data_IF_504518747995
#
_entry.id   IF_504518747995
#
_cell.length_a   1.000
_cell.length_b   1.000
_cell.length_c   1.000
_cell.angle_alpha   90.00
_cell.angle_beta   90.00
_cell.angle_gamma   90.00
#
_symmetry.space_group_name_H-M   'P 1'
#
loop_
_entity.id
_entity.type
_entity.pdbx_description
1 polymer ?
#
# COMPACT_ATOMS: atom_id res chain seq x y z
N UNK A 1 7.23 5.43 37.96
CA UNK A 1 5.99 4.20 38.08
C UNK A 1 5.43 4.58 36.59
N UNK A 2 5.11 4.17 35.73
CA UNK A 2 4.66 5.02 34.66
C UNK A 2 2.73 4.43 34.65
N UNK A 3 2.21 5.39 34.82
CA UNK A 3 0.72 5.33 35.18
C UNK A 3 -0.08 4.74 33.90
N UNK A 4 -0.35 3.45 33.76
CA UNK A 4 -0.90 2.56 33.06
C UNK A 4 -1.95 3.27 32.40
N UNK A 5 -2.41 3.83 31.21
CA UNK A 5 -3.54 4.55 30.66
C UNK A 5 -4.47 3.62 30.36
N UNK A 6 -5.64 2.97 31.03
CA UNK A 6 -6.65 2.45 31.15
C UNK A 6 -7.92 2.93 30.70
N UNK A 7 -8.61 2.02 30.22
CA UNK A 7 -9.51 2.69 28.75
C UNK A 7 -10.76 3.82 29.91
N UNK A 8 -10.53 3.38 31.01
CA UNK A 8 -11.67 4.83 31.75
C UNK A 8 -10.89 5.87 31.66
N UNK A 9 -9.91 6.15 31.77
CA UNK A 9 -8.85 7.01 31.61
C UNK A 9 -9.05 8.03 30.27
N UNK A 10 -9.28 7.44 29.31
CA UNK A 10 -9.33 8.00 28.45
C UNK A 10 -10.14 8.23 26.96
N UNK A 11 -11.29 7.26 27.81
CA UNK A 11 -12.87 7.14 27.53
C UNK A 11 -13.88 7.42 28.70
N UNK A 12 -13.89 8.66 29.53
CA UNK A 12 -14.70 8.68 30.59
C UNK A 12 -16.23 8.83 30.62
N UNK A 13 -16.90 9.10 29.50
CA UNK A 13 -17.99 9.31 28.80
C UNK A 13 -18.54 7.98 28.34
N UNK A 14 -17.56 7.34 27.86
CA UNK A 14 -17.79 5.97 27.00
C UNK A 14 -18.17 5.87 25.31
N UNK A 15 -17.80 7.58 25.04
CA UNK A 15 -17.80 7.97 23.38
C UNK A 15 -17.37 6.67 22.32
N UNK A 16 -15.68 6.48 22.64
CA UNK A 16 -14.96 5.70 21.98
C UNK A 16 -15.75 4.14 22.23
N UNK A 17 -15.64 3.71 23.35
CA UNK A 17 -16.26 2.57 23.28
C UNK A 17 -17.88 2.41 22.34
N UNK A 18 -18.60 3.28 22.70
CA UNK A 18 -20.18 3.26 22.00
C UNK A 18 -20.18 3.42 20.71
N UNK A 19 -18.61 4.12 20.02
CA UNK A 19 -18.21 4.32 18.39
C UNK A 19 -17.94 3.25 18.14
N UNK A 20 -17.00 2.13 18.62
CA UNK A 20 -16.40 1.09 18.81
C UNK A 20 -17.81 0.16 18.65
N UNK A 21 -18.85 0.18 19.51
CA UNK A 21 -19.75 -0.52 19.55
C UNK A 21 -21.37 -0.31 18.28
N UNK A 22 -20.71 0.91 17.95
CA UNK A 22 -21.90 1.18 16.31
C UNK A 22 -21.30 0.66 15.09
N UNK A 23 -19.64 0.70 15.49
CA UNK A 23 -18.99 0.26 14.70
C UNK A 23 -19.15 -1.29 14.47
N UNK A 24 -19.16 -2.05 15.86
CA UNK A 24 -19.75 -3.15 15.53
C UNK A 24 -21.18 -3.48 15.42
N UNK A 25 -21.61 -2.62 16.26
CA UNK A 25 -23.30 -2.94 16.14
C UNK A 25 -24.02 -3.17 14.33
N UNK A 26 -23.06 -1.83 13.23
CA UNK A 26 -22.89 -2.32 12.44
C UNK A 26 -21.95 -3.19 11.20
N UNK A 27 -22.52 -4.45 12.52
CA UNK A 27 -21.28 -5.57 11.89
C UNK A 27 -20.75 -6.20 10.43
N UNK A 28 -19.91 -6.23 10.05
CA UNK A 28 -19.77 -6.11 8.51
C UNK A 28 -20.16 -6.86 7.93
N UNK A 29 -21.09 -7.83 8.28
CA UNK A 29 -22.81 -8.47 7.67
C UNK A 29 -23.65 -7.08 7.62
N UNK A 30 -24.21 -6.10 8.25
CA UNK A 30 -25.00 -5.28 7.87
C UNK A 30 -24.49 -4.50 7.13
N UNK A 31 -23.55 -3.94 7.45
CA UNK A 31 -22.35 -3.43 6.17
C UNK A 31 -23.21 -4.16 4.59
N UNK A 32 -22.81 -5.10 4.48
CA UNK A 32 -22.35 -6.21 3.58
C UNK A 32 -24.24 -6.37 2.81
N UNK A 33 -24.99 -6.60 3.89
CA UNK A 33 -26.39 -6.40 3.38
C UNK A 33 -26.97 -4.86 2.82
N UNK A 34 -26.89 -3.64 3.82
CA UNK A 34 -26.67 -2.48 3.08
C UNK A 34 -26.36 -2.30 1.93
N UNK A 35 -25.12 -2.50 1.27
CA UNK A 35 -24.37 -2.92 0.06
C UNK A 35 -25.39 -3.43 -0.91
N UNK A 36 -25.99 -4.77 -0.46
CA UNK A 36 -26.92 -5.43 -1.19
C UNK A 36 -27.76 -4.88 -1.11
N UNK A 37 -28.83 -4.44 -1.01
CA UNK A 37 -30.08 -3.76 -1.36
C UNK A 37 -29.66 -2.34 -1.76
N UNK A 38 -28.36 -1.73 -1.98
CA UNK A 38 -28.32 -0.12 -2.56
C UNK A 38 -27.50 -0.89 -3.62
N UNK A 39 -27.72 -1.76 -4.34
CA UNK A 39 -26.91 -2.22 -6.01
C UNK A 39 -25.97 -3.37 -6.31
N UNK A 40 -25.89 -4.05 -5.38
CA UNK A 40 -24.35 -4.87 -5.58
C UNK A 40 -24.38 -6.67 -5.02
N UNK A 41 -24.88 -6.74 -5.61
CA UNK A 41 -24.84 -8.73 -4.69
C UNK A 41 -23.44 -9.24 -4.68
N UNK A 42 -23.28 -9.53 -3.43
CA UNK A 42 -21.89 -10.31 -3.14
C UNK A 42 -22.08 -11.81 -3.04
N UNK A 43 -21.88 -12.92 -3.88
CA UNK A 43 -22.06 -14.30 -3.66
C UNK A 43 -20.68 -14.78 -3.04
N UNK A 44 -20.84 -14.85 -1.89
CA UNK A 44 -19.89 -16.33 -0.99
C UNK A 44 -20.85 -17.09 -0.53
N UNK A 45 -20.58 -18.14 -0.80
CA UNK A 45 -21.04 -19.81 -0.73
C UNK A 45 -21.90 -20.46 -1.94
N UNK A 46 -21.02 -20.88 -2.04
CA UNK A 46 -21.94 -22.38 -3.29
C UNK A 46 -22.77 -22.67 -3.27
N UNK A 47 -23.17 -23.01 -4.77
CA UNK A 47 -24.39 -23.88 -5.04
C UNK A 47 -25.48 -23.13 -5.40
N UNK A 48 -25.99 -23.15 -7.01
CA UNK A 48 -26.97 -23.18 -8.05
C UNK A 48 -27.99 -22.23 -7.92
N UNK A 49 -28.20 -21.19 -8.60
CA UNK A 49 -28.65 -20.96 -9.39
C UNK A 49 -28.98 -20.65 -11.17
N UNK A 50 -28.69 -21.56 -11.57
CA UNK A 50 -28.69 -21.13 -13.37
C UNK A 50 -30.34 -19.79 -13.82
N UNK A 51 -29.42 -19.22 -14.60
CA UNK A 51 -30.77 -18.14 -14.69
C UNK A 51 -30.27 -16.63 -14.68
N UNK A 52 -28.93 -16.19 -14.71
CA UNK A 52 -29.02 -14.76 -14.59
C UNK A 52 -28.15 -14.59 -16.06
N UNK A 53 -28.28 -13.65 -17.13
CA UNK A 53 -27.94 -13.29 -18.00
C UNK A 53 -26.20 -13.30 -17.74
N UNK A 54 -25.18 -14.15 -18.34
CA UNK A 54 -23.91 -14.44 -18.43
C UNK A 54 -23.33 -12.26 -19.16
N UNK A 55 -23.78 -11.50 -17.55
CA UNK A 55 -22.74 -10.80 -17.69
C UNK A 55 -21.55 -10.60 -18.75
N UNK A 56 -21.36 -9.97 -19.26
CA UNK A 56 -19.93 -9.99 -20.08
C UNK A 56 -19.35 -9.13 -19.06
N UNK A 57 -18.63 -9.02 -17.92
CA UNK A 57 -18.09 -8.52 -17.14
C UNK A 57 -16.42 -8.69 -17.76
N UNK A 58 -16.49 -8.48 -18.74
CA UNK A 58 -15.55 -9.09 -20.13
C UNK A 58 -14.01 -8.84 -19.92
N UNK A 59 -12.96 -9.12 -19.80
CA UNK A 59 -11.78 -9.22 -20.24
C UNK A 59 -11.13 -7.84 -20.06
N UNK A 60 -11.67 -6.65 -20.16
CA UNK A 60 -11.52 -5.34 -19.79
C UNK A 60 -11.07 -5.11 -17.95
N UNK A 61 -12.08 -5.95 -17.57
CA UNK A 61 -12.06 -5.82 -15.96
C UNK A 61 -10.53 -6.08 -15.52
N UNK A 62 -10.50 -7.90 -16.38
CA UNK A 62 -8.79 -8.66 -15.93
C UNK A 62 -8.02 -7.73 -16.19
N UNK A 63 -8.44 -7.33 -17.39
CA UNK A 63 -7.05 -6.21 -18.18
C UNK A 63 -6.70 -5.18 -17.10
N UNK A 64 -7.58 -4.41 -16.96
CA UNK A 64 -6.92 -3.33 -16.22
C UNK A 64 -6.37 -3.58 -14.75
N UNK A 65 -6.83 -4.78 -14.59
CA UNK A 65 -6.22 -5.30 -12.60
C UNK A 65 -4.69 -5.70 -12.73
N UNK A 66 -4.82 -6.58 -14.14
CA UNK A 66 -3.85 -6.59 -14.49
C UNK A 66 -2.54 -5.43 -14.66
N UNK A 67 -3.02 -4.34 -15.28
CA UNK A 67 -2.30 -3.02 -15.78
C UNK A 67 -1.72 -2.12 -14.19
N UNK A 68 -3.00 -2.23 -13.48
CA UNK A 68 -2.78 -1.62 -12.13
C UNK A 68 -1.48 -2.19 -11.16
N UNK A 69 -1.74 -3.90 -11.43
CA UNK A 69 -1.21 -4.94 -10.23
C UNK A 69 0.55 -4.48 -11.11
N UNK A 70 0.49 -4.87 -12.44
CA UNK A 70 2.11 -4.36 -13.13
C UNK A 70 2.76 -2.82 -12.73
N UNK A 71 1.98 -2.05 -12.65
CA UNK A 71 2.33 -0.63 -12.15
C UNK A 71 2.69 -0.53 -11.09
N UNK A 72 1.80 -0.98 -9.67
CA UNK A 72 2.13 -1.42 -8.65
C UNK A 72 3.77 -1.91 -8.55
N UNK A 73 3.44 -3.25 -9.27
CA UNK A 73 5.26 -4.06 -9.12
C UNK A 73 6.30 -3.54 -9.95
N UNK A 74 6.19 -2.28 -10.66
CA UNK A 74 6.98 -1.45 -10.98
C UNK A 74 7.71 -0.51 -10.25
N UNK A 75 6.79 0.32 -8.94
CA UNK A 75 7.04 0.65 -8.27
C UNK A 75 7.66 -0.07 -6.58
N UNK A 76 7.31 -1.38 -6.68
CA UNK A 76 7.87 -2.41 -5.34
C UNK A 76 9.16 -2.80 -5.59
N UNK A 77 9.57 -3.11 -7.14
CA UNK A 77 10.56 -3.25 -7.74
C UNK A 77 11.61 -1.72 -7.76
N UNK A 78 11.00 -0.52 -7.89
CA UNK A 78 11.96 0.58 -7.66
C UNK A 78 12.57 0.85 -6.04
N UNK A 79 11.23 0.55 -4.94
CA UNK A 79 11.77 0.21 -3.60
C UNK A 79 12.68 -0.70 -3.25
N UNK A 80 12.69 -1.99 -3.66
CA UNK A 80 12.90 -3.13 -3.03
C UNK A 80 14.07 -3.20 -3.51
N UNK A 81 14.73 -2.70 -4.42
CA UNK A 81 16.01 -2.38 -4.99
C UNK A 81 16.60 -1.21 -4.53
N UNK A 82 15.93 -0.38 -4.01
CA UNK A 82 16.30 1.18 -3.54
C UNK A 82 16.86 0.96 -1.92
N UNK A 83 16.16 0.11 -0.94
CA UNK A 83 16.74 -0.48 0.27
C UNK A 83 17.76 -1.24 0.12
N UNK A 84 18.11 -2.20 -0.88
CA UNK A 84 18.59 -3.43 -1.38
C UNK A 84 19.99 -2.90 -1.11
N UNK A 85 20.23 -1.62 -2.44
CA UNK A 85 21.56 -1.52 -2.58
C UNK A 85 21.67 -0.27 -1.39
N UNK A 86 20.70 0.71 -0.52
CA UNK A 86 21.81 1.12 0.64
C UNK A 86 21.65 0.64 1.30
N UNK A 87 21.35 -0.57 1.74
CA UNK A 87 21.54 -1.75 3.02
C UNK A 87 23.17 -2.44 2.87
N UNK A 88 23.36 -2.46 1.27
CA UNK A 88 24.33 -2.84 0.82
C UNK A 88 25.99 -1.84 0.25
N UNK A 89 25.82 -1.08 0.58
CA UNK A 89 26.30 0.22 0.71
C UNK A 89 26.91 0.59 1.78
N UNK A 90 26.64 0.05 2.94
CA UNK A 90 27.14 0.11 4.22
C UNK A 90 27.08 1.03 5.11
N UNK A 91 26.57 2.80 4.49
CA UNK A 91 26.41 3.72 4.40
C UNK A 91 25.65 4.34 5.69
N UNK A 92 24.65 3.50 5.97
CA UNK A 92 23.15 3.65 6.75
C UNK A 92 23.34 2.96 8.42
N UNK A 93 23.27 3.64 9.21
CA UNK A 93 23.35 3.68 10.54
C UNK A 93 22.57 3.80 11.86
N UNK A 94 22.32 3.03 13.06
CA UNK A 94 21.30 3.09 13.74
C UNK A 94 19.86 3.19 13.43
N UNK A 95 19.12 3.33 13.31
CA UNK A 95 17.24 3.69 13.16
C UNK A 95 17.35 3.28 11.89
N UNK A 96 18.12 4.18 11.05
CA UNK A 96 17.82 4.16 9.91
C UNK A 96 18.10 2.80 9.06
N UNK A 97 19.32 2.06 9.78
CA UNK A 97 19.81 0.93 8.73
C UNK A 97 18.68 -0.14 9.39
N UNK A 98 17.89 -0.06 10.38
CA UNK A 98 16.77 -1.07 10.86
C UNK A 98 15.85 -0.87 10.33
N UNK A 99 15.31 0.16 9.73
CA UNK A 99 14.17 0.61 8.75
C UNK A 99 14.50 0.13 7.32
N UNK A 100 15.39 0.46 7.04
CA UNK A 100 15.85 0.11 5.43
C UNK A 100 15.89 -1.50 5.25
N UNK A 101 16.28 -2.24 6.55
CA UNK A 101 16.29 -3.93 6.32
C UNK A 101 15.27 -4.07 6.75
N UNK A 102 13.97 -3.65 7.28
CA UNK A 102 12.74 -3.80 7.65
C UNK A 102 11.76 -3.88 6.70
N UNK A 103 11.93 -3.06 5.93
CA UNK A 103 11.08 -2.17 4.78
C UNK A 103 11.49 -3.06 3.44
N UNK A 104 12.89 -2.65 3.30
CA UNK A 104 13.19 -3.36 2.43
C UNK A 104 13.25 -5.09 2.34
N UNK A 105 12.86 -6.02 3.13
CA UNK A 105 12.15 -6.92 3.69
C UNK A 105 10.55 -7.55 3.26
N UNK A 106 10.51 -6.02 3.54
CA UNK A 106 8.50 -6.24 2.77
C UNK A 106 8.22 -5.79 1.82
N UNK A 107 8.97 -4.90 0.93
CA UNK A 107 9.09 -4.39 -0.07
C UNK A 107 9.41 -5.97 -1.19
N UNK A 108 10.50 -6.55 -1.20
CA UNK A 108 10.68 -8.02 -1.62
C UNK A 108 9.45 -8.81 -1.81
N UNK A 109 8.59 -8.65 -0.31
CA UNK A 109 7.66 -9.15 -0.05
C UNK A 109 6.63 -9.43 -0.69
N UNK A 110 6.00 -8.02 -1.23
CA UNK A 110 5.35 -7.00 -1.85
C UNK A 110 5.36 -7.54 -3.87
N UNK A 111 7.01 -7.59 -4.25
CA UNK A 111 7.49 -7.70 -5.44
C UNK A 111 6.96 -9.24 -5.42
N UNK A 112 7.11 -10.24 -4.36
CA UNK A 112 7.04 -11.59 -4.87
C UNK A 112 4.99 -11.78 -4.69
N UNK A 113 4.70 -11.31 -3.86
CA UNK A 113 3.09 -11.60 -3.94
C UNK A 113 2.58 -11.02 -5.36
N UNK A 114 3.33 -9.98 -5.80
CA UNK A 114 2.74 -9.26 -7.30
C UNK A 114 2.97 -10.43 -8.14
N UNK A 115 3.71 -10.74 -8.08
CA UNK A 115 4.76 -11.75 -9.32
C UNK A 115 4.08 -13.07 -9.60
N UNK A 116 3.49 -13.49 -8.21
CA UNK A 116 2.72 -14.22 -7.55
C UNK A 116 1.50 -14.19 -8.48
N UNK A 117 0.53 -13.30 -8.17
CA UNK A 117 -0.78 -12.58 -8.56
C UNK A 117 -0.97 -12.26 -10.21
N UNK A 118 0.63 -11.98 -10.98
CA UNK A 118 0.64 -11.44 -12.28
C UNK A 118 0.62 -13.11 -12.98
N UNK A 119 1.73 -14.15 -12.47
CA UNK A 119 1.86 -15.25 -13.10
C UNK A 119 2.64 -14.99 -14.23
N UNK A 120 2.57 -15.17 -15.74
CA UNK A 120 3.41 -15.27 -16.63
C UNK A 120 2.71 -13.60 -17.37
N UNK A 121 1.70 -12.68 -16.79
CA UNK A 121 1.60 -11.28 -16.92
C UNK A 121 2.84 -10.52 -16.24
N UNK A 122 3.81 -11.44 -15.37
CA UNK A 122 4.40 -10.13 -14.37
C UNK A 122 4.95 -9.47 -15.26
N UNK A 123 5.63 -8.11 -15.31
CA UNK A 123 6.46 -7.37 -16.10
C UNK A 123 7.96 -7.83 -15.57
N UNK A 124 8.64 -7.87 -16.27
CA UNK A 124 10.33 -7.46 -16.21
C UNK A 124 10.19 -6.78 -14.90
N UNK A 125 12.15 -6.96 -13.78
CA UNK A 125 12.55 -5.74 -13.60
C UNK A 125 13.33 -5.16 -14.20
N UNK A 126 13.18 -3.65 -13.99
CA UNK A 126 13.70 -2.75 -15.02
C UNK A 126 15.17 -2.80 -14.33
N UNK A 127 16.37 -1.97 -14.97
CA UNK A 127 17.35 -1.42 -14.38
C UNK A 127 16.91 -0.40 -13.55
N UNK A 128 18.02 -0.20 -12.37
CA UNK A 128 18.10 1.25 -11.32
C UNK A 128 19.13 1.84 -11.50
N UNK A 129 18.96 3.26 -11.19
CA UNK A 129 20.35 4.37 -10.73
C UNK A 129 19.93 5.07 -10.06
N UNK A 130 20.23 4.79 -8.56
CA UNK A 130 19.71 5.66 -7.66
C UNK A 130 20.51 7.25 -7.76
N UNK A 131 21.53 7.64 -8.32
CA UNK A 131 22.24 8.57 -8.62
C UNK A 131 22.31 9.45 -7.17
N UNK A 132 23.57 8.05 -6.22
CA UNK A 132 23.85 8.58 -5.08
C UNK A 132 22.77 8.62 -4.07
N UNK A 133 21.57 8.48 -4.38
CA UNK A 133 20.49 8.70 -3.34
C UNK A 133 21.12 7.43 -1.81
N UNK A 134 21.42 6.11 -2.33
CA UNK A 134 21.93 4.84 -1.81
C UNK A 134 22.92 5.60 -0.85
N UNK A 135 23.82 6.38 -1.18
CA UNK A 135 25.43 6.55 -1.00
C UNK A 135 25.59 7.45 0.46
N UNK A 136 24.55 8.26 0.99
CA UNK A 136 24.49 9.41 1.71
C UNK A 136 23.49 9.13 3.23
N UNK A 137 23.17 8.95 3.98
CA UNK A 137 22.60 8.55 4.82
C UNK A 137 21.14 9.27 4.98
N UNK A 138 21.61 10.73 5.14
CA UNK A 138 20.64 12.37 4.84
C UNK A 138 19.57 12.09 3.62
N UNK A 139 20.50 11.59 2.15
CA UNK A 139 20.18 11.65 0.64
C UNK A 139 19.02 10.15 0.80
N UNK A 140 19.39 9.08 1.60
CA UNK A 140 18.86 7.94 1.32
C UNK A 140 17.37 8.33 1.81
N UNK A 141 17.13 8.98 3.45
CA UNK A 141 16.11 9.11 4.49
C UNK A 141 15.32 10.33 3.20
N UNK A 142 15.75 11.54 2.74
CA UNK A 142 15.22 11.94 2.13
C UNK A 142 14.31 11.15 0.90
N UNK A 143 15.03 10.43 0.14
CA UNK A 143 14.36 9.85 -0.78
C UNK A 143 13.45 8.72 -0.48
N UNK A 144 13.86 7.61 0.99
CA UNK A 144 12.88 7.10 1.06
C UNK A 144 11.39 7.75 1.83
N UNK A 145 11.73 8.67 2.60
CA UNK A 145 10.52 9.62 2.55
C UNK A 145 9.32 9.37 1.08
N UNK A 146 10.13 10.11 0.25
CA UNK A 146 9.78 10.56 -1.11
C UNK A 146 9.08 9.00 -1.57
N UNK A 147 9.45 7.99 -1.62
CA UNK A 147 9.44 6.54 -2.56
C UNK A 147 7.88 5.82 -1.47
N UNK A 148 8.36 6.40 0.08
CA UNK A 148 7.23 5.47 0.67
C UNK A 148 5.72 6.39 0.62
N UNK A 149 5.51 7.53 0.31
CA UNK A 149 4.84 8.38 -0.12
C UNK A 149 3.98 8.43 -1.29
N UNK A 150 4.83 7.76 -2.10
CA UNK A 150 4.22 7.28 -3.54
C UNK A 150 3.77 6.28 -3.47
N UNK A 151 4.47 5.45 -2.96
CA UNK A 151 3.59 4.27 -2.74
C UNK A 151 2.60 4.37 -1.88
N UNK A 152 2.07 5.09 -0.97
CA UNK A 152 1.02 5.50 -0.65
C UNK A 152 0.07 5.75 -1.52
N UNK A 153 0.50 7.08 -1.88
CA UNK A 153 -0.07 7.96 -3.05
C UNK A 153 -0.67 6.94 -4.46
N UNK A 154 0.10 5.90 -4.93
CA UNK A 154 -0.42 5.04 -5.66
C UNK A 154 -1.39 3.89 -5.11
N UNK A 155 -1.07 3.30 -4.35
CA UNK A 155 -2.05 2.29 -3.94
C UNK A 155 -3.39 3.40 -3.55
N UNK A 156 -3.65 4.43 -3.08
CA UNK A 156 -4.65 4.75 -2.79
C UNK A 156 -5.27 5.39 -4.25
N UNK A 157 -4.37 5.89 -4.58
CA UNK A 157 -5.26 6.21 -6.39
C UNK A 157 -5.78 4.93 -7.16
N UNK A 158 -4.84 3.73 -7.27
CA UNK A 158 -5.00 2.78 -8.40
C UNK A 158 -6.00 1.92 -7.22
N UNK A 159 -6.07 1.48 -6.09
CA UNK A 159 -6.72 0.63 -5.50
C UNK A 159 -7.97 0.13 -5.81
N UNK A 160 -8.86 1.74 -5.88
CA UNK A 160 -10.17 1.58 -5.97
C UNK A 160 -10.38 1.32 -7.73
N UNK A 161 -9.66 1.45 -8.45
CA UNK A 161 -10.06 0.75 -10.02
C UNK A 161 -10.07 -0.72 -10.16
N UNK A 162 -9.38 -1.58 -8.95
CA UNK A 162 -9.26 -2.87 -8.87
C UNK A 162 -10.91 -3.49 -8.85
N UNK A 163 -10.90 -4.31 -10.10
CA UNK A 163 -12.21 -5.22 -10.09
C UNK A 163 -12.42 -6.45 -9.50
N UNK A 164 -11.59 -7.26 -9.29
CA UNK A 164 -11.11 -8.10 -8.22
C UNK A 164 -11.13 -7.76 -6.78
N UNK A 165 -12.26 -8.44 -5.86
CA UNK A 165 -12.09 -8.41 -4.50
C UNK A 165 -11.35 -8.25 -3.90
N UNK A 166 -10.21 -9.61 -3.99
CA UNK A 166 -9.45 -10.16 -3.55
C UNK A 166 -7.79 -9.11 -3.63
N UNK A 167 -7.77 -8.62 -4.86
CA UNK A 167 -6.66 -7.73 -5.25
C UNK A 167 -7.26 -6.22 -4.38
N UNK A 168 -9.08 -6.25 -4.84
CA UNK A 168 -8.83 -4.85 -3.78
C UNK A 168 -8.16 -5.51 -2.30
N UNK A 169 -8.51 -6.36 -1.51
CA UNK A 169 -8.09 -6.37 -0.21
C UNK A 169 -7.21 -6.12 0.15
N UNK A 170 -6.11 -6.98 -1.17
CA UNK A 170 -4.95 -7.35 -0.83
C UNK A 170 -3.75 -5.69 -0.66
N UNK A 171 -4.73 -4.78 -1.64
CA UNK A 171 -3.84 -3.89 -1.99
C UNK A 171 -4.61 -2.48 -0.53
N UNK A 172 -5.55 -2.50 0.03
CA UNK A 172 -5.91 -2.44 1.08
C UNK A 172 -4.85 -2.92 2.62
N UNK A 173 -4.04 -3.91 2.46
CA UNK A 173 -3.42 -4.68 3.41
C UNK A 173 -1.66 -4.08 2.87
N UNK A 174 -1.28 -3.78 1.49
CA UNK A 174 -0.36 -3.42 1.21
C UNK A 174 -0.06 -1.93 1.55
N UNK A 175 -1.14 -0.99 1.27
CA UNK A 175 -1.01 0.54 1.76
C UNK A 175 -1.06 0.70 3.19
N UNK A 176 -1.60 0.19 4.15
CA UNK A 176 -1.59 0.11 5.57
C UNK A 176 -0.20 -0.05 5.73
N UNK A 177 0.66 -1.02 5.11
CA UNK A 177 2.17 -1.25 5.92
C UNK A 177 2.74 -0.39 4.91
N UNK A 178 3.00 0.36 4.18
CA UNK A 178 3.54 1.54 3.14
C UNK A 178 3.23 2.53 3.92
N UNK A 179 2.25 2.75 4.62
CA UNK A 179 1.91 4.27 5.48
C UNK A 179 2.34 4.21 6.70
N UNK A 180 2.98 2.87 7.08
CA UNK A 180 3.40 2.92 8.48
C UNK A 180 5.00 3.02 8.57
N UNK A 181 5.64 2.42 7.45
CA UNK A 181 6.96 2.75 6.67
C UNK A 181 7.37 4.24 6.35
N UNK A 182 5.81 5.22 5.71
CA UNK A 182 5.99 6.91 5.37
C UNK A 182 5.97 7.30 6.82
N UNK A 183 5.64 6.99 7.74
CA UNK A 183 5.41 7.24 9.48
C UNK A 183 6.50 7.33 10.09
N UNK A 184 7.19 6.11 9.74
CA UNK A 184 8.43 5.56 10.48
C UNK A 184 9.85 6.30 9.73
N UNK A 185 9.62 6.31 8.97
CA UNK A 185 11.17 7.22 8.18
C UNK A 185 10.97 8.66 9.13
N UNK A 186 9.70 9.39 8.68
CA UNK A 186 9.73 10.69 9.01
C UNK A 186 10.06 10.68 10.59
N UNK A 187 9.53 9.93 11.55
CA UNK A 187 10.13 10.02 12.89
C UNK A 187 11.61 9.70 13.14
N UNK A 188 12.19 9.09 12.34
CA UNK A 188 13.73 9.03 12.41
C UNK A 188 13.99 10.44 11.89
N UNK A 189 13.72 11.11 11.20
CA UNK A 189 14.31 12.17 10.78
C UNK A 189 13.82 13.30 11.25
N UNK A 190 12.94 13.33 12.57
CA UNK A 190 11.95 14.12 13.89
C UNK A 190 11.24 15.10 12.41
N UNK A 191 10.28 14.61 11.69
CA UNK A 191 9.10 15.29 11.09
C UNK A 191 8.07 14.15 11.68
N UNK A 192 6.38 14.77 11.48
CA UNK A 192 5.59 14.51 11.99
C UNK A 192 5.17 13.32 11.01
N UNK A 193 4.69 12.22 11.83
CA UNK A 193 4.68 10.84 11.21
C UNK A 193 3.16 10.63 10.63
N UNK A 194 2.33 11.88 10.85
CA UNK A 194 1.17 11.93 10.40
C UNK A 194 0.86 13.64 9.96
N UNK A 195 1.46 13.58 8.59
CA UNK A 195 1.45 15.25 8.30
C UNK A 195 -0.21 15.61 7.61
N UNK A 196 -0.76 14.72 7.72
CA UNK A 196 -2.22 14.92 6.94
C UNK A 196 -3.02 14.10 7.47
N UNK A 197 -4.54 14.70 7.45
CA UNK A 197 -5.33 13.85 8.12
C UNK A 197 -5.75 12.54 7.34
N UNK A 198 -5.96 12.93 6.01
CA UNK A 198 -6.20 12.04 4.92
C UNK A 198 -4.87 11.98 3.45
N UNK A 199 -4.21 10.78 3.00
CA UNK A 199 -3.52 10.69 2.54
C UNK A 199 -3.93 10.92 0.77
N UNK A 200 -3.09 11.82 0.32
CA UNK A 200 -3.15 11.94 -1.37
C UNK A 200 -3.29 10.79 -2.47
N UNK A 201 -4.48 10.36 -2.82
CA UNK A 201 -4.49 9.90 -3.78
C UNK A 201 -4.22 10.04 -4.99
N UNK A 202 -3.13 9.73 -5.90
CA UNK A 202 -2.50 10.41 -7.29
C UNK A 202 -3.06 9.41 -8.52
N UNK A 203 -3.22 9.70 -9.63
CA UNK A 203 -3.51 9.02 -10.78
C UNK A 203 -1.82 8.21 -11.32
N UNK A 204 -2.07 7.21 -11.92
CA UNK A 204 -1.08 6.42 -12.34
C UNK A 204 0.05 7.39 -13.34
N UNK A 205 -0.55 8.37 -13.97
CA UNK A 205 -0.09 9.16 -14.54
C UNK A 205 1.46 10.27 -13.83
N UNK A 206 0.35 10.72 -12.67
CA UNK A 206 0.86 11.41 -11.60
C UNK A 206 2.22 11.09 -11.53
N UNK A 207 2.45 9.83 -10.73
CA UNK A 207 3.12 8.95 -10.29
C UNK A 207 4.41 8.78 -11.29
N UNK A 208 3.69 8.14 -12.19
CA UNK A 208 4.88 7.73 -13.74
C UNK A 208 5.68 9.08 -14.00
N UNK A 209 4.96 10.41 -14.08
CA UNK A 209 6.01 11.32 -14.42
C UNK A 209 6.56 11.94 -13.00
N UNK A 210 6.55 11.64 -11.62
CA UNK A 210 7.41 11.95 -10.84
C UNK A 210 8.09 11.50 -10.51
N UNK A 211 8.34 9.35 -10.93
CA UNK A 211 9.36 8.84 -10.99
C UNK A 211 9.82 8.52 -12.30
N UNK A 212 9.28 9.52 -13.63
CA UNK A 212 10.64 9.63 -14.68
C UNK A 212 11.57 10.81 -14.29
N UNK A 213 10.82 12.28 -13.66
CA UNK A 213 11.94 13.07 -12.87
C UNK A 213 13.04 12.65 -12.30
N UNK A 214 12.83 11.62 -11.76
CA UNK A 214 14.01 11.10 -10.71
C UNK A 214 14.96 10.27 -11.08
N UNK A 215 14.64 10.31 -13.28
CA UNK A 215 15.69 9.25 -13.44
C UNK A 215 16.15 7.61 -12.83
N UNK A 216 15.44 7.29 -11.69
CA UNK A 216 15.69 6.19 -11.48
C UNK A 216 15.90 4.64 -12.23
N UNK A 217 14.70 4.70 -13.00
CA UNK A 217 14.37 3.72 -14.06
C UNK A 217 15.38 4.37 -15.23
N UNK A 218 16.33 2.90 -15.10
CA UNK A 218 17.13 3.01 -17.18
C UNK A 218 17.50 1.96 -17.13
N UNK A 219 17.19 2.09 -18.64
CA UNK A 219 16.93 0.95 -20.17
C UNK A 219 15.90 1.69 -20.68
#
# INVERSE_FOLDING_TARGET
MAEVLTLELVDPDGAIEEALDEANADSRTDFLKKAVVGGGTFLAGGVLFGGFPKLALGAKSQSQDIAILNFALLLEFLEAEFYTQAVAGGELQGETLQFARVVGAHERAHVQFLQGALGSAARKKPRFNFRGTTEDQGMFQATAVVLEDTGVAAYNGQGPNLSNPAYLAAAGSVVSVEARHAAWIRDIINQNPAPKAFDQAKTKRQIEAAVAKTRFIVG
#
